data_IF_545182546844
#
_entry.id   IF_545182546844
#
_cell.length_a   1.000
_cell.length_b   1.000
_cell.length_c   1.000
_cell.angle_alpha   90.00
_cell.angle_beta   90.00
_cell.angle_gamma   90.00
#
_symmetry.space_group_name_H-M   'P 1'
#
loop_
_entity.id
_entity.type
_entity.pdbx_description
1 polymer ?
#
# COMPACT_ATOMS: atom_id res chain seq x y z
N UNK A 1 25.19 23.63 -51.76
CA UNK A 1 25.10 23.26 -50.63
C UNK A 1 23.29 22.82 -50.40
N UNK A 2 23.61 21.40 -50.59
CA UNK A 2 22.10 20.82 -50.61
C UNK A 2 22.40 19.65 -50.21
N UNK A 3 21.25 19.11 -48.67
CA UNK A 3 21.35 18.80 -47.11
C UNK A 3 20.45 17.04 -47.88
N UNK A 4 21.64 16.28 -47.28
CA UNK A 4 21.17 14.81 -47.97
C UNK A 4 20.52 14.28 -46.72
N UNK A 5 18.93 14.15 -47.32
CA UNK A 5 18.29 14.00 -46.44
C UNK A 5 18.47 12.27 -46.02
N UNK A 6 18.69 11.52 -44.85
CA UNK A 6 18.99 10.05 -44.86
C UNK A 6 17.37 9.25 -44.03
N UNK A 7 17.30 8.31 -45.53
CA UNK A 7 16.24 7.66 -44.70
C UNK A 7 16.17 6.62 -44.12
N UNK A 8 16.34 6.37 -42.98
CA UNK A 8 16.30 5.23 -42.05
C UNK A 8 14.93 4.28 -42.69
N UNK A 9 15.20 3.21 -43.47
CA UNK A 9 14.57 2.41 -43.45
C UNK A 9 14.16 1.27 -42.15
N UNK A 10 13.11 1.22 -41.86
CA UNK A 10 13.07 0.42 -40.07
C UNK A 10 12.19 -1.09 -41.21
N UNK A 11 13.13 -1.97 -41.16
CA UNK A 11 13.21 -2.96 -41.75
C UNK A 11 12.10 -3.60 -40.74
N UNK A 12 11.02 -3.75 -41.37
CA UNK A 12 9.39 -4.84 -40.67
C UNK A 12 9.94 -6.49 -41.00
N UNK A 13 10.46 -7.03 -40.95
CA UNK A 13 10.69 -8.37 -40.65
C UNK A 13 10.74 -8.94 -39.80
N UNK A 14 9.61 -9.53 -38.99
CA UNK A 14 9.42 -10.78 -37.66
C UNK A 14 7.96 -10.58 -37.79
N UNK A 15 8.20 -11.71 -39.21
CA UNK A 15 6.83 -12.93 -39.11
C UNK A 15 7.73 -14.12 -38.76
N UNK A 16 6.72 -14.84 -38.21
CA UNK A 16 7.05 -16.51 -37.75
C UNK A 16 7.35 -16.85 -36.43
N UNK A 17 6.61 -17.44 -35.75
CA UNK A 17 6.77 -18.08 -34.22
C UNK A 17 5.51 -18.03 -33.53
N UNK A 18 4.14 -18.50 -33.98
CA UNK A 18 3.27 -18.61 -33.06
C UNK A 18 3.50 -20.44 -32.14
N UNK A 19 3.60 -20.28 -30.82
CA UNK A 19 3.43 -21.39 -30.02
C UNK A 19 2.24 -22.03 -29.90
N UNK A 20 2.59 -23.22 -30.47
CA UNK A 20 0.99 -24.32 -29.97
C UNK A 20 1.28 -24.21 -28.38
N UNK A 21 0.24 -23.76 -28.20
CA UNK A 21 -0.04 -23.86 -26.39
C UNK A 21 -0.89 -25.35 -26.63
N UNK A 22 -0.20 -25.98 -26.41
CA UNK A 22 -0.96 -27.41 -25.87
C UNK A 22 -1.56 -26.99 -24.34
N UNK A 23 -3.22 -26.59 -24.71
CA UNK A 23 -4.40 -27.06 -23.56
C UNK A 23 -4.50 -27.97 -23.20
N UNK A 24 -3.82 -28.25 -22.03
CA UNK A 24 -3.48 -29.34 -21.13
C UNK A 24 -4.40 -28.95 -20.07
N UNK A 25 -6.21 -29.49 -20.17
CA UNK A 25 -6.74 -29.58 -19.30
C UNK A 25 -6.54 -30.23 -17.96
N UNK A 26 -6.19 -29.24 -17.18
CA UNK A 26 -5.71 -29.74 -15.05
C UNK A 26 -7.17 -29.32 -15.06
N UNK A 27 -7.98 -30.54 -14.62
CA UNK A 27 -9.09 -30.07 -13.67
C UNK A 27 -8.51 -29.67 -12.35
N UNK A 28 -9.02 -28.06 -12.00
CA UNK A 28 -9.27 -27.47 -10.89
C UNK A 28 -9.79 -27.55 -9.83
N UNK A 29 -10.24 -29.03 -9.28
CA UNK A 29 -10.76 -29.24 -8.13
C UNK A 29 -11.36 -27.83 -7.18
N UNK A 30 -12.49 -27.09 -7.60
CA UNK A 30 -12.70 -25.82 -7.06
C UNK A 30 -12.85 -26.20 -5.17
N UNK A 31 -12.03 -26.40 -4.50
CA UNK A 31 -12.00 -26.46 -2.88
C UNK A 31 -12.18 -25.11 -2.58
N UNK A 32 -13.77 -25.33 -2.46
CA UNK A 32 -14.35 -23.96 -1.97
C UNK A 32 -14.00 -23.57 -0.37
N UNK A 33 -12.84 -22.67 -0.52
CA UNK A 33 -12.05 -22.19 0.75
C UNK A 33 -13.29 -20.72 0.85
N UNK A 34 -14.32 -21.14 1.73
CA UNK A 34 -15.05 -20.31 2.45
C UNK A 34 -14.42 -19.25 3.29
N UNK A 35 -13.46 -18.31 3.10
CA UNK A 35 -12.40 -17.49 3.32
C UNK A 35 -14.07 -16.48 5.10
N UNK A 36 -14.58 -17.42 5.52
CA UNK A 36 -15.22 -16.45 6.49
C UNK A 36 -14.67 -15.15 6.59
N UNK A 37 -14.76 -14.07 6.39
CA UNK A 37 -14.09 -12.48 6.79
C UNK A 37 -15.46 -12.51 7.91
N UNK A 38 -14.67 -12.86 9.12
CA UNK A 38 -15.20 -12.26 10.76
C UNK A 38 -15.03 -11.28 10.62
N UNK A 39 -16.38 -10.65 10.84
CA UNK A 39 -17.42 -9.71 11.12
C UNK A 39 -17.23 -9.27 12.38
N UNK A 40 -15.42 -8.84 12.68
CA UNK A 40 -14.90 -7.83 13.84
C UNK A 40 -16.05 -6.75 13.95
N UNK A 41 -17.40 -6.55 14.81
CA UNK A 41 -17.90 -5.48 15.43
C UNK A 41 -17.58 -4.54 15.34
N UNK A 42 -17.79 -3.78 14.98
CA UNK A 42 -17.39 -2.43 15.58
C UNK A 42 -18.15 -1.82 16.42
N UNK A 43 -18.24 -2.17 17.43
CA UNK A 43 -18.79 -1.62 18.64
C UNK A 43 -18.48 -0.42 18.63
N UNK A 44 -19.06 0.81 18.09
CA UNK A 44 -18.85 2.11 18.17
C UNK A 44 -18.48 2.27 20.06
N UNK A 45 -17.70 2.28 20.55
CA UNK A 45 -16.99 2.58 21.81
C UNK A 45 -16.94 4.27 21.84
N UNK A 46 -18.18 5.02 21.96
CA UNK A 46 -18.30 6.57 21.39
C UNK A 46 -17.40 7.04 22.72
N UNK A 47 -16.35 7.24 23.14
CA UNK A 47 -15.36 8.02 23.90
C UNK A 47 -15.44 8.75 23.83
N UNK A 48 -16.82 10.08 24.73
CA UNK A 48 -16.36 11.09 24.59
C UNK A 48 -15.57 11.21 25.45
N UNK A 49 -14.45 11.53 25.16
CA UNK A 49 -13.59 12.20 26.01
C UNK A 49 -13.89 13.79 26.42
N UNK A 50 -14.46 13.70 27.32
CA UNK A 50 -14.54 15.31 27.99
C UNK A 50 -13.51 15.47 29.33
N UNK A 51 -12.58 16.38 28.19
CA UNK A 51 -11.65 16.96 29.04
C UNK A 51 -12.80 17.99 30.15
N UNK A 52 -12.95 17.31 31.55
CA UNK A 52 -12.87 18.11 32.33
C UNK A 52 -11.64 18.06 32.92
N UNK A 53 -10.97 19.55 33.10
CA UNK A 53 -10.02 19.70 33.85
C UNK A 53 -10.65 19.99 35.12
N UNK A 54 -10.11 18.81 36.10
CA UNK A 54 -10.64 18.89 37.64
C UNK A 54 -8.78 19.39 38.27
N UNK A 55 -8.82 20.96 38.26
CA UNK A 55 -7.83 21.45 39.36
C UNK A 55 -7.91 20.67 40.74
N UNK A 56 -7.42 19.25 41.18
CA UNK A 56 -6.88 18.75 42.37
C UNK A 56 -6.05 19.24 42.66
N UNK A 57 -6.08 20.44 43.81
CA UNK A 57 -4.99 21.32 44.71
C UNK A 57 -4.42 19.75 45.68
N UNK A 58 -3.72 19.54 45.79
CA UNK A 58 -2.51 18.49 46.95
C UNK A 58 -2.86 19.59 47.77
N UNK A 59 -3.05 18.53 49.15
CA UNK A 59 -3.15 19.51 50.48
C UNK A 59 -1.88 19.47 51.06
N UNK A 60 -1.24 19.86 51.50
CA UNK A 60 0.32 19.79 52.43
C UNK A 60 0.25 19.80 53.40
N UNK A 61 0.40 18.15 53.69
CA UNK A 61 0.51 17.66 55.13
C UNK A 61 1.80 17.90 55.58
N UNK A 62 2.21 19.10 56.83
CA UNK A 62 3.10 18.90 57.87
C UNK A 62 3.60 17.95 58.51
N UNK A 63 4.14 16.84 57.54
CA UNK A 63 4.70 15.56 58.52
C UNK A 63 6.30 15.74 58.73
N UNK A 64 6.60 15.83 59.70
CA UNK A 64 7.47 15.69 61.14
C UNK A 64 8.87 15.51 60.64
N UNK A 65 9.92 16.48 60.50
CA UNK A 65 11.58 16.61 59.93
C UNK A 65 11.98 15.72 60.50
N UNK A 66 12.09 14.47 60.68
CA UNK A 66 13.53 13.57 60.43
C UNK A 66 14.62 13.91 59.75
N UNK A 67 15.79 13.95 59.80
CA UNK A 67 16.69 14.72 59.52
C UNK A 67 17.31 14.07 58.60
N UNK A 68 16.68 14.72 57.41
CA UNK A 68 16.64 13.44 55.92
C UNK A 68 18.23 14.18 55.31
N UNK A 69 19.04 13.33 55.18
CA UNK A 69 20.47 13.02 54.62
C UNK A 69 20.10 13.76 53.13
N UNK A 70 21.00 14.61 52.72
CA UNK A 70 20.44 15.17 51.52
C UNK A 70 20.63 13.70 50.26
N UNK A 71 19.62 13.43 49.73
CA UNK A 71 19.77 12.39 48.67
C UNK A 71 20.94 12.11 47.99
N UNK A 72 22.16 11.53 47.97
CA UNK A 72 22.96 11.97 47.09
C UNK A 72 22.94 12.21 45.85
N UNK A 73 23.03 13.83 45.45
CA UNK A 73 22.89 13.75 43.64
C UNK A 73 24.02 12.38 42.99
N UNK A 74 24.44 12.44 43.03
CA UNK A 74 25.50 11.21 42.29
C UNK A 74 24.79 10.03 42.36
N UNK A 75 23.43 9.45 42.49
CA UNK A 75 22.89 8.27 42.61
C UNK A 75 22.09 8.75 41.58
N UNK A 76 21.74 9.94 41.51
CA UNK A 76 20.38 10.61 40.32
C UNK A 76 21.36 10.92 39.19
N UNK A 77 22.52 11.28 38.59
CA UNK A 77 23.39 11.91 38.03
C UNK A 77 24.09 10.58 37.25
N UNK A 78 24.14 9.23 37.98
CA UNK A 78 24.61 7.93 37.52
C UNK A 78 23.34 7.42 36.13
N UNK A 79 23.62 8.53 35.12
CA UNK A 79 23.32 7.18 34.05
C UNK A 79 23.59 5.89 33.93
N UNK A 80 23.09 4.86 33.97
CA UNK A 80 23.27 3.46 33.93
C UNK A 80 23.87 3.64 32.66
N UNK A 81 25.34 3.48 32.67
CA UNK A 81 26.56 3.48 31.79
C UNK A 81 26.59 2.13 31.06
N UNK A 82 25.34 1.54 30.89
CA UNK A 82 24.91 -0.09 30.30
C UNK A 82 23.85 0.26 29.11
N UNK A 83 23.43 1.03 29.06
CA UNK A 83 22.50 1.39 27.49
C UNK A 83 23.09 1.97 26.70
N UNK A 84 23.88 1.57 26.07
CA UNK A 84 23.94 1.72 25.14
C UNK A 84 23.43 1.08 24.28
N UNK A 85 22.22 1.27 23.75
CA UNK A 85 20.99 0.75 22.32
C UNK A 85 21.50 1.48 21.26
N UNK A 86 22.69 0.89 20.65
CA UNK A 86 23.30 1.61 19.30
C UNK A 86 22.38 0.63 18.32
N UNK A 87 21.40 0.76 18.32
CA UNK A 87 20.74 0.08 17.44
C UNK A 87 20.99 1.17 16.08
N UNK A 88 21.43 0.71 15.29
CA UNK A 88 21.63 1.37 14.15
C UNK A 88 20.76 2.05 13.21
N UNK A 89 20.43 3.39 13.49
CA UNK A 89 19.63 3.97 13.25
C UNK A 89 19.51 5.27 11.89
N UNK A 90 18.82 4.76 11.06
CA UNK A 90 18.96 5.68 9.59
C UNK A 90 17.98 6.30 9.66
N UNK A 91 17.93 7.31 8.91
CA UNK A 91 16.57 8.53 8.89
C UNK A 91 15.34 8.79 10.11
N UNK A 92 15.94 8.29 11.30
CA UNK A 92 14.82 7.79 12.66
C UNK A 92 14.43 6.45 12.93
N UNK A 93 14.69 5.97 11.49
CA UNK A 93 13.75 4.71 11.83
C UNK A 93 15.28 3.20 12.21
N UNK A 94 15.02 2.19 12.59
CA UNK A 94 15.51 0.80 12.92
C UNK A 94 15.78 0.01 11.67
N UNK A 95 16.24 -0.79 11.69
CA UNK A 95 16.89 -1.55 10.44
C UNK A 95 15.47 -2.68 10.10
N UNK A 96 14.55 -2.55 11.22
CA UNK A 96 13.43 -3.74 11.24
C UNK A 96 12.02 -2.73 10.62
N UNK A 97 12.37 -1.47 10.93
CA UNK A 97 11.42 -0.89 10.83
C UNK A 97 11.11 -0.05 9.40
N UNK A 98 12.16 -0.50 8.57
CA UNK A 98 12.87 0.25 7.37
C UNK A 98 12.15 -0.95 6.73
N UNK A 99 12.89 -2.45 6.95
CA UNK A 99 12.29 -3.38 6.58
C UNK A 99 10.87 -3.62 6.34
N UNK A 100 10.22 -3.60 7.09
CA UNK A 100 8.69 -3.58 7.53
C UNK A 100 8.07 -2.62 6.25
N UNK A 101 8.17 -1.30 6.09
CA UNK A 101 7.79 -0.88 5.59
C UNK A 101 7.90 -1.08 4.21
N UNK A 102 8.67 -1.46 3.66
CA UNK A 102 9.16 -1.86 2.52
C UNK A 102 8.55 -2.94 2.26
N UNK A 103 8.58 -4.29 2.92
CA UNK A 103 7.60 -5.77 2.98
C UNK A 103 6.29 -4.87 2.46
N UNK A 104 5.68 -3.78 3.63
CA UNK A 104 4.58 -3.36 3.41
C UNK A 104 3.85 -2.66 2.44
N UNK A 105 4.60 -1.56 1.60
CA UNK A 105 4.66 -1.85 0.27
C UNK A 105 4.92 -2.98 -0.88
N UNK A 106 5.73 -3.45 -1.02
CA UNK A 106 5.27 -4.27 -2.05
C UNK A 106 4.41 -4.89 -1.90
N UNK A 107 3.46 -5.56 -0.56
CA UNK A 107 2.36 -5.95 -0.35
C UNK A 107 1.02 -5.34 -0.82
N UNK A 108 1.31 -3.99 -1.12
CA UNK A 108 0.14 -2.92 -0.98
C UNK A 108 0.82 -3.27 -2.96
N UNK A 109 1.47 -3.12 -3.42
CA UNK A 109 1.66 -3.42 -4.68
C UNK A 109 0.96 -4.14 -5.62
N UNK A 110 1.53 -5.16 -5.02
CA UNK A 110 1.23 -6.65 -5.12
C UNK A 110 -0.41 -7.16 -5.32
N UNK A 111 -0.84 -6.05 -4.28
CA UNK A 111 -2.59 -6.49 -4.24
C UNK A 111 -3.08 -5.62 -4.93
N UNK A 112 -2.65 -4.12 -5.37
CA UNK A 112 -3.42 -3.59 -6.09
C UNK A 112 -3.34 -3.92 -7.59
N UNK A 113 -1.92 -4.87 -7.48
CA UNK A 113 -1.92 -5.13 -9.08
C UNK A 113 -3.06 -6.10 -9.66
N UNK A 114 -2.94 -7.09 -8.15
CA UNK A 114 -4.17 -8.67 -8.32
C UNK A 114 -5.18 -8.27 -8.60
N UNK A 115 -5.92 -7.01 -8.06
CA UNK A 115 -7.12 -6.28 -8.37
C UNK A 115 -7.28 -5.56 -9.51
N UNK A 116 -6.55 -5.10 -9.87
CA UNK A 116 -6.30 -4.16 -11.32
C UNK A 116 -6.68 -5.54 -12.17
N UNK A 117 -5.53 -6.55 -12.05
CA UNK A 117 -5.84 -7.60 -13.28
C UNK A 117 -6.98 -7.90 -13.51
N UNK A 118 -7.79 -8.32 -12.18
CA UNK A 118 -8.97 -8.49 -11.67
C UNK A 118 -10.26 -8.14 -12.23
N UNK A 119 -10.00 -7.05 -12.06
CA UNK A 119 -10.84 -6.05 -12.92
C UNK A 119 -11.11 -6.24 -14.58
N UNK A 120 -9.65 -6.12 -14.86
CA UNK A 120 -9.34 -6.27 -15.78
C UNK A 120 -10.14 -7.43 -17.01
N UNK A 121 -9.85 -8.66 -16.24
CA UNK A 121 -10.48 -9.99 -16.70
C UNK A 121 -11.56 -9.92 -16.40
N UNK A 122 -12.44 -9.33 -15.67
CA UNK A 122 -13.97 -8.93 -15.61
C UNK A 122 -14.64 -7.86 -16.95
N UNK A 123 -14.25 -7.29 -17.05
CA UNK A 123 -14.05 -6.20 -18.55
C UNK A 123 -14.30 -7.27 -19.80
N UNK A 124 -13.08 -8.07 -19.88
CA UNK A 124 -12.90 -8.68 -20.69
C UNK A 124 -13.61 -10.19 -21.05
N UNK A 125 -14.35 -10.28 -20.20
CA UNK A 125 -15.37 -11.42 -20.10
C UNK A 125 -16.65 -11.02 -20.00
N UNK A 126 -17.08 -9.79 -19.85
CA UNK A 126 -18.09 -8.79 -20.39
C UNK A 126 -18.07 -8.73 -21.86
N UNK A 127 -16.73 -7.84 -22.48
CA UNK A 127 -16.49 -7.94 -23.53
C UNK A 127 -16.96 -8.88 -24.07
N UNK A 128 -16.22 -10.27 -24.05
CA UNK A 128 -16.57 -11.40 -25.04
C UNK A 128 -18.11 -11.89 -24.47
N UNK A 129 -18.85 -11.76 -24.03
CA UNK A 129 -20.23 -12.15 -24.00
C UNK A 129 -20.91 -11.03 -25.06
N UNK A 130 -20.44 -9.61 -24.67
CA UNK A 130 -21.37 -9.01 -25.75
C UNK A 130 -20.67 -8.52 -27.12
N UNK A 131 -20.87 -9.11 -28.08
CA UNK A 131 -20.98 -9.21 -29.87
C UNK A 131 -20.75 -7.42 -30.02
N UNK A 132 -21.19 -6.71 -29.15
CA UNK A 132 -22.12 -5.77 -29.96
C UNK A 132 -21.53 -4.43 -28.63
N UNK A 133 -20.38 -3.88 -28.71
CA UNK A 133 -20.25 -2.36 -29.11
C UNK A 133 -20.75 -1.92 -30.02
N UNK A 134 -21.75 -1.72 -29.08
CA UNK A 134 -23.16 -0.37 -30.33
C UNK A 134 -22.45 0.83 -29.02
N UNK A 135 -21.61 1.46 -30.35
CA UNK A 135 -22.12 3.12 -30.20
C UNK A 135 -23.43 3.61 -30.01
N UNK A 136 -23.94 3.90 -28.94
CA UNK A 136 -25.22 4.87 -28.66
C UNK A 136 -24.91 5.95 -28.67
N UNK A 137 -25.38 6.81 -29.44
CA UNK A 137 -25.20 8.17 -29.71
C UNK A 137 -25.71 9.15 -27.81
N UNK A 138 -25.48 9.92 -28.16
CA UNK A 138 -25.72 10.80 -26.67
C UNK A 138 -27.25 11.44 -26.78
N UNK A 139 -28.13 10.75 -26.15
CA UNK A 139 -29.45 10.62 -26.21
C UNK A 139 -30.66 9.62 -26.50
N UNK A 140 -30.09 8.43 -26.92
CA UNK A 140 -30.44 7.08 -26.66
C UNK A 140 -30.44 6.98 -25.10
N UNK A 141 -31.89 5.92 -25.17
CA UNK A 141 -31.57 4.87 -23.69
C UNK A 141 -30.33 4.32 -23.51
N UNK A 142 -29.83 4.05 -22.56
CA UNK A 142 -29.14 3.20 -22.15
C UNK A 142 -29.26 1.89 -21.64
N UNK A 143 -29.44 0.95 -22.46
CA UNK A 143 -29.57 -0.58 -21.93
C UNK A 143 -29.05 -0.33 -20.57
N UNK A 144 -30.01 -1.25 -19.92
CA UNK A 144 -29.63 -1.67 -18.09
C UNK A 144 -28.27 -2.51 -18.68
N UNK A 145 -27.57 -3.37 -19.39
CA UNK A 145 -26.40 -3.87 -19.73
C UNK A 145 -25.34 -3.13 -19.98
N UNK A 146 -25.86 -1.99 -20.36
CA UNK A 146 -24.41 -1.12 -20.93
C UNK A 146 -24.00 0.16 -19.51
N UNK A 147 -25.36 -0.46 -18.42
CA UNK A 147 -24.65 0.36 -17.15
C UNK A 147 -23.81 -0.60 -16.46
N UNK A 148 -23.77 -1.48 -16.46
CA UNK A 148 -22.71 -2.74 -15.61
C UNK A 148 -21.61 -2.24 -16.55
N UNK A 149 -21.48 -2.23 -17.68
CA UNK A 149 -19.97 -2.22 -18.71
C UNK A 149 -19.40 -1.06 -18.39
N UNK A 150 -20.39 0.12 -17.84
CA UNK A 150 -19.93 1.43 -17.90
C UNK A 150 -19.02 1.33 -16.00
N UNK A 151 -20.00 0.91 -15.41
CA UNK A 151 -19.35 0.61 -13.78
C UNK A 151 -18.19 -0.37 -14.00
N UNK A 152 -17.97 -1.22 -14.87
CA UNK A 152 -16.19 -2.15 -15.05
C UNK A 152 -15.51 -0.74 -15.27
N UNK A 153 -15.52 -0.33 -16.17
CA UNK A 153 -14.65 0.63 -17.22
C UNK A 153 -14.14 1.56 -15.53
N UNK A 154 -15.32 2.21 -15.15
CA UNK A 154 -14.62 3.01 -13.50
C UNK A 154 -13.72 2.05 -13.20
N UNK A 155 -14.45 0.94 -12.44
CA UNK A 155 -13.70 0.62 -11.32
C UNK A 155 -11.76 0.05 -12.16
N UNK A 156 -11.87 -0.34 -13.34
CA UNK A 156 -10.70 -0.27 -14.33
C UNK A 156 -9.70 0.61 -13.68
N UNK A 157 -10.53 1.99 -14.06
CA UNK A 157 -9.43 3.33 -13.97
C UNK A 157 -9.62 3.14 -12.67
N UNK A 158 -10.01 3.01 -11.01
CA UNK A 158 -10.07 3.29 -10.38
C UNK A 158 -8.83 2.66 -9.91
N UNK A 159 -8.67 0.91 -10.01
CA UNK A 159 -7.87 0.14 -9.83
C UNK A 159 -6.91 0.51 -10.39
N UNK A 160 -6.72 1.42 -11.95
CA UNK A 160 -5.14 1.82 -12.54
C UNK A 160 -4.64 2.96 -11.33
N UNK A 161 -5.48 3.57 -10.52
CA UNK A 161 -5.31 4.95 -9.69
C UNK A 161 -4.68 4.20 -8.79
N UNK A 162 -5.04 3.77 -8.14
CA UNK A 162 -4.74 2.77 -6.80
C UNK A 162 -3.28 2.22 -6.89
N UNK A 163 -3.36 1.50 -7.91
CA UNK A 163 -1.72 0.49 -8.47
C UNK A 163 -0.52 1.97 -8.58
N UNK A 164 -0.81 3.17 -9.24
CA UNK A 164 -0.12 3.86 -9.76
C UNK A 164 0.06 4.56 -7.93
N UNK A 165 -0.63 5.04 -7.25
CA UNK A 165 -0.23 5.28 -5.67
C UNK A 165 0.14 4.56 -5.57
N UNK A 166 0.16 2.95 -5.31
CA UNK A 166 0.81 2.13 -4.31
C UNK A 166 2.07 2.20 -4.89
N UNK A 167 2.52 2.17 -6.21
CA UNK A 167 3.92 2.23 -7.05
C UNK A 167 4.74 3.61 -6.90
N UNK A 168 3.95 4.85 -6.54
CA UNK A 168 4.35 5.93 -6.29
C UNK A 168 4.86 5.86 -4.58
N UNK A 169 3.94 5.65 -3.90
CA UNK A 169 4.60 5.22 -1.96
C UNK A 169 5.83 4.42 -2.27
N UNK A 170 6.00 3.35 -2.88
CA UNK A 170 7.15 2.60 -3.25
C UNK A 170 8.42 3.01 -3.64
N UNK A 171 8.16 4.20 -4.79
CA UNK A 171 9.46 4.80 -4.90
C UNK A 171 9.74 6.26 -4.10
N UNK A 172 8.26 6.57 -3.48
CA UNK A 172 8.87 7.86 -2.32
C UNK A 172 9.65 7.00 -0.90
N UNK A 173 9.28 6.04 -0.82
CA UNK A 173 10.10 4.94 0.03
C UNK A 173 11.89 4.93 -0.01
N UNK A 174 11.80 4.52 -1.59
CA UNK A 174 13.58 4.06 -2.08
C UNK A 174 13.80 6.01 -2.21
N UNK A 175 13.73 7.14 -2.38
CA UNK A 175 14.13 8.07 -2.10
C UNK A 175 14.23 8.28 -0.50
N UNK A 176 13.55 8.19 -0.07
CA UNK A 176 13.47 8.43 2.10
C UNK A 176 14.90 7.48 2.41
N UNK A 177 14.57 6.16 1.71
CA UNK A 177 15.85 5.42 1.68
C UNK A 177 17.03 5.84 1.55
N UNK A 178 17.28 6.51 0.49
CA UNK A 178 18.49 7.00 -0.61
C UNK A 178 18.97 7.77 0.20
N UNK A 179 17.72 8.95 1.06
CA UNK A 179 18.35 9.98 1.54
C UNK A 179 18.89 9.82 2.63
N UNK A 180 18.10 8.85 3.50
CA UNK A 180 18.62 8.68 4.81
C UNK A 180 19.99 7.51 4.81
N UNK A 181 20.93 7.28 3.89
CA UNK A 181 21.75 6.15 3.44
C UNK A 181 21.21 5.17 4.10
N UNK A 182 20.06 4.32 3.90
CA UNK A 182 19.96 3.32 3.92
C UNK A 182 20.54 2.35 3.23
N UNK A 183 20.92 1.04 3.37
CA UNK A 183 21.81 0.03 2.70
C UNK A 183 20.51 -0.60 2.29
N UNK A 184 20.78 -1.33 0.76
CA UNK A 184 20.45 -2.44 0.07
C UNK A 184 19.40 -3.04 1.14
N UNK A 185 20.42 -3.74 1.61
CA UNK A 185 19.65 -5.19 2.59
C UNK A 185 18.81 -5.03 3.90
N UNK A 186 18.38 -3.59 3.69
CA UNK A 186 17.57 -3.47 4.48
C UNK A 186 15.83 -2.92 3.69
N UNK A 187 16.14 -3.00 2.59
CA UNK A 187 15.24 -2.98 1.92
C UNK A 187 14.25 -3.74 1.10
#
# INVERSE_FOLDING_TARGET
MTAGGERRSYDRSRTGGSPEVLVREAGVANAGVRSGWAKRGAKGGLVAVAMMTALSVPRVGSGQEAPAQPPKLDRLLKLPDGVAFDVDRRGGATRSEWKARFADARKEVETARKEYEGAMAKLEKAAAGSETWRFVPPGGDVAAENQDNLRLRMDVTKKREDLATAERRQRDLDVEANLASVPDDWR
#
